data_IF_096765685416
#
_entry.id   IF_096765685416
#
_cell.length_a   1.000
_cell.length_b   1.000
_cell.length_c   1.000
_cell.angle_alpha   90.00
_cell.angle_beta   90.00
_cell.angle_gamma   90.00
#
_symmetry.space_group_name_H-M   'P 1'
#
loop_
_entity.id
_entity.type
_entity.pdbx_description
1 polymer ?
#
# COMPACT_ATOMS: atom_id res chain seq x y z
N UNK A 1 -12.62 22.00 -5.90
CA UNK A 1 -12.46 20.83 -4.71
C UNK A 1 -11.15 20.23 -5.69
N UNK A 2 -10.16 19.99 -4.84
CA UNK A 2 -9.18 19.27 -5.68
C UNK A 2 -9.49 18.00 -4.67
N UNK A 3 -9.53 16.47 -5.80
CA UNK A 3 -9.87 15.45 -4.86
C UNK A 3 -8.72 14.60 -5.70
N UNK A 4 -8.09 13.78 -4.99
CA UNK A 4 -7.44 13.06 -5.62
C UNK A 4 -7.77 11.27 -5.48
N UNK A 5 -7.33 10.33 -6.24
CA UNK A 5 -7.94 9.07 -6.15
C UNK A 5 -6.33 8.39 -6.25
N UNK A 6 -6.41 7.50 -4.97
CA UNK A 6 -4.85 6.69 -4.52
C UNK A 6 -5.32 5.15 -5.38
N UNK A 7 -4.57 4.50 -5.79
CA UNK A 7 -4.73 3.17 -6.12
C UNK A 7 -3.08 2.68 -5.41
N UNK A 8 -3.59 1.45 -4.72
CA UNK A 8 -2.39 0.66 -4.41
C UNK A 8 -2.65 -0.90 -4.57
N UNK A 9 -0.99 -1.44 -4.78
CA UNK A 9 -1.37 -2.69 -5.07
C UNK A 9 0.20 -3.45 -4.35
N UNK A 10 0.11 -4.59 -3.75
CA UNK A 10 1.22 -5.25 -2.96
C UNK A 10 1.94 -6.52 -4.06
N UNK A 11 3.41 -6.54 -3.99
CA UNK A 11 4.04 -7.22 -4.76
C UNK A 11 5.05 -8.64 -3.35
N UNK A 12 5.03 -9.56 -3.68
CA UNK A 12 5.39 -10.72 -2.69
C UNK A 12 5.00 -10.86 -1.85
N UNK A 13 5.32 -12.14 -1.47
CA UNK A 13 4.66 -12.77 -0.67
C UNK A 13 4.44 -12.62 1.06
N UNK A 14 3.58 -12.22 1.86
CA UNK A 14 3.86 -12.02 3.10
C UNK A 14 3.32 -13.55 3.84
N UNK A 15 4.53 -13.63 4.40
CA UNK A 15 4.56 -15.00 5.11
C UNK A 15 5.43 -15.13 6.01
N UNK A 16 5.11 -15.90 7.06
CA UNK A 16 6.21 -15.98 8.30
C UNK A 16 7.96 -16.04 7.42
N UNK A 17 7.96 -16.83 6.95
CA UNK A 17 9.29 -17.39 5.92
C UNK A 17 9.34 -16.10 5.05
N UNK A 18 10.14 -16.09 4.17
CA UNK A 18 10.84 -15.19 3.33
C UNK A 18 10.24 -15.80 1.64
N UNK A 19 10.07 -17.13 2.10
CA UNK A 19 9.79 -17.60 0.86
C UNK A 19 10.43 -17.17 -0.50
N UNK A 20 12.05 -17.04 -0.57
CA UNK A 20 12.73 -16.46 -1.70
C UNK A 20 11.92 -14.93 -2.35
N UNK A 21 11.40 -14.26 -0.93
CA UNK A 21 11.26 -12.67 -1.42
C UNK A 21 11.59 -12.07 -0.21
N UNK A 22 12.57 -11.40 -0.28
CA UNK A 22 13.27 -10.81 1.01
C UNK A 22 12.76 -9.68 1.26
N UNK A 23 11.67 -8.86 0.27
CA UNK A 23 10.96 -8.15 0.40
C UNK A 23 9.58 -8.16 0.17
N UNK A 24 8.32 -7.15 0.83
CA UNK A 24 7.51 -7.10 0.79
C UNK A 24 6.96 -5.72 -0.05
N UNK A 25 6.90 -5.40 -1.18
CA UNK A 25 6.70 -3.98 -2.40
C UNK A 25 5.00 -4.08 -2.06
N UNK A 26 4.81 -2.52 -1.36
CA UNK A 26 3.91 -1.87 -2.26
C UNK A 26 4.12 -0.79 -3.17
N UNK A 27 3.20 -0.75 -4.14
CA UNK A 27 3.21 0.17 -5.40
C UNK A 27 1.98 1.23 -4.90
N UNK A 28 2.18 2.61 -5.55
CA UNK A 28 1.09 3.60 -5.07
C UNK A 28 1.15 4.68 -6.27
N UNK A 29 0.16 4.83 -6.87
CA UNK A 29 -0.27 5.76 -8.17
C UNK A 29 -1.08 6.69 -7.77
N UNK A 30 -1.30 7.85 -7.58
CA UNK A 30 -2.44 8.92 -7.11
C UNK A 30 -2.51 9.72 -8.31
N UNK A 31 -3.66 9.86 -8.98
CA UNK A 31 -4.18 10.31 -10.64
C UNK A 31 -5.48 11.65 -9.55
N UNK A 32 -5.38 12.90 -10.30
CA UNK A 32 -6.27 13.65 -10.23
C UNK A 32 -7.78 13.26 -10.61
N UNK A 33 -8.41 13.01 -9.58
CA UNK A 33 -10.22 12.41 -9.85
C UNK A 33 -11.04 12.88 -11.04
N UNK A 34 -10.99 13.58 -11.14
CA UNK A 34 -11.00 14.33 -12.77
C UNK A 34 -10.93 13.68 -13.87
N UNK A 35 -9.27 13.19 -13.58
CA UNK A 35 -8.87 12.52 -15.13
C UNK A 35 -8.79 11.14 -14.72
N UNK A 36 -9.37 10.62 -13.83
CA UNK A 36 -9.38 8.89 -13.43
C UNK A 36 -9.93 8.51 -14.72
N UNK A 37 -11.03 8.85 -15.08
CA UNK A 37 -11.55 7.89 -16.78
C UNK A 37 -10.52 7.98 -17.94
N UNK A 38 -9.86 8.95 -18.29
CA UNK A 38 -8.98 8.91 -18.86
C UNK A 38 -7.45 8.12 -18.73
N UNK A 39 -7.23 8.43 -17.64
CA UNK A 39 -5.98 7.45 -16.65
C UNK A 39 -6.23 5.91 -17.06
N UNK A 40 -7.60 6.07 -16.94
CA UNK A 40 -7.89 4.11 -16.94
C UNK A 40 -8.00 3.47 -18.54
N UNK A 41 -8.62 4.50 -19.40
CA UNK A 41 -8.22 4.09 -20.91
C UNK A 41 -7.50 3.99 -21.48
N UNK A 42 -6.34 5.10 -20.75
CA UNK A 42 -4.53 4.71 -21.39
C UNK A 42 -4.09 3.49 -20.35
N UNK A 43 -4.49 3.02 -19.53
CA UNK A 43 -3.69 2.29 -18.55
C UNK A 43 -4.88 0.21 -19.30
N UNK A 44 -6.30 0.93 -19.76
CA UNK A 44 -6.94 -0.37 -20.36
C UNK A 44 -6.17 -1.12 -21.77
N UNK A 45 -5.89 0.59 -22.27
CA UNK A 45 -5.19 -0.33 -23.25
C UNK A 45 -3.88 -1.06 -23.81
N UNK A 46 -3.32 -1.29 -22.55
CA UNK A 46 -1.85 -1.99 -21.93
C UNK A 46 -2.76 -3.30 -21.51
N UNK A 47 -3.41 -3.21 -20.36
CA UNK A 47 -4.19 -4.52 -19.90
C UNK A 47 -3.71 -5.83 -19.77
N UNK A 48 -2.26 -5.85 -19.37
CA UNK A 48 -1.22 -6.79 -18.62
C UNK A 48 -1.46 -6.88 -17.57
N UNK A 49 -1.15 -7.79 -16.47
CA UNK A 49 -0.38 -7.50 -15.34
C UNK A 49 1.24 -7.95 -15.50
N UNK A 50 1.93 -7.95 -14.17
CA UNK A 50 3.39 -7.44 -14.43
C UNK A 50 3.52 -8.48 -14.70
N UNK A 51 3.43 -9.55 -14.07
CA UNK A 51 3.93 -11.35 -14.55
C UNK A 51 3.90 -11.56 -15.99
N UNK A 52 2.72 -11.34 -16.69
CA UNK A 52 2.48 -11.64 -18.29
C UNK A 52 2.95 -10.13 -19.40
N UNK A 53 3.76 -9.37 -18.93
CA UNK A 53 4.03 -8.69 -19.56
C UNK A 53 5.45 -8.65 -20.14
N UNK A 54 5.47 -8.09 -21.78
CA UNK A 54 6.59 -7.99 -22.69
C UNK A 54 7.28 -6.87 -23.05
N UNK A 55 8.28 -6.36 -23.60
CA UNK A 55 9.03 -5.37 -23.62
C UNK A 55 8.20 -4.04 -24.17
N UNK A 56 7.70 -4.05 -25.36
CA UNK A 56 6.82 -3.20 -25.39
C UNK A 56 5.70 -2.87 -24.95
N UNK A 57 4.90 -3.65 -24.52
CA UNK A 57 3.58 -3.14 -23.38
C UNK A 57 4.27 -2.77 -22.26
N UNK A 58 5.53 -3.59 -21.69
CA UNK A 58 5.72 -2.42 -20.69
C UNK A 58 6.26 -1.31 -20.70
N UNK A 59 7.09 -0.66 -21.94
CA UNK A 59 7.40 0.58 -22.19
C UNK A 59 5.76 1.29 -22.39
N UNK A 60 4.80 0.89 -22.84
CA UNK A 60 3.52 1.68 -23.04
C UNK A 60 3.28 1.79 -21.40
N UNK A 61 3.42 0.81 -20.59
CA UNK A 61 2.48 1.01 -19.04
C UNK A 61 3.38 1.96 -18.54
N UNK A 62 5.09 2.00 -18.61
CA UNK A 62 5.20 3.26 -18.23
C UNK A 62 5.49 4.62 -17.97
N UNK A 63 5.12 4.78 -19.67
CA UNK A 63 4.43 5.94 -20.54
C UNK A 63 3.24 6.43 -19.41
N UNK A 64 2.07 5.65 -20.00
CA UNK A 64 0.57 5.93 -19.39
C UNK A 64 0.54 6.14 -17.76
N UNK A 65 1.60 5.35 -17.22
CA UNK A 65 1.74 5.67 -15.90
C UNK A 65 2.04 7.32 -15.48
N UNK A 66 3.51 7.55 -15.92
CA UNK A 66 3.93 8.98 -16.22
C UNK A 66 3.26 9.89 -16.77
N UNK A 67 2.39 9.93 -17.68
CA UNK A 67 1.71 10.64 -18.45
C UNK A 67 0.24 11.21 -17.57
N UNK A 68 0.10 10.21 -16.55
CA UNK A 68 -1.30 10.86 -16.16
C UNK A 68 -1.31 10.37 -14.32
N UNK A 69 -0.04 10.08 -14.10
CA UNK A 69 0.15 9.85 -12.53
C UNK A 69 0.67 11.72 -11.83
N UNK A 70 0.03 12.40 -10.83
CA UNK A 70 0.39 13.00 -9.77
C UNK A 70 1.73 12.66 -9.29
N UNK A 71 1.55 11.43 -8.71
CA UNK A 71 2.63 11.02 -7.61
C UNK A 71 2.71 9.25 -7.62
N UNK A 72 3.53 8.72 -7.56
CA UNK A 72 4.09 7.61 -8.09
C UNK A 72 4.75 7.10 -6.35
N UNK A 73 4.42 6.18 -5.73
CA UNK A 73 5.37 5.48 -4.74
C UNK A 73 5.80 4.30 -4.43
N UNK A 74 6.51 3.44 -4.41
CA UNK A 74 7.11 2.54 -4.12
C UNK A 74 7.47 1.95 -2.23
N UNK A 75 6.80 1.51 -1.47
CA UNK A 75 6.89 1.10 -0.16
C UNK A 75 7.58 -0.31 0.28
N UNK A 76 9.04 -0.30 0.57
CA UNK A 76 9.37 -1.65 0.77
C UNK A 76 9.92 -2.06 1.79
N UNK A 77 9.21 -3.31 2.19
CA UNK A 77 9.42 -3.63 3.74
C UNK A 77 10.15 -4.70 3.89
N UNK A 78 11.88 -4.78 4.21
CA UNK A 78 12.42 -5.60 4.14
C UNK A 78 11.69 -7.09 5.24
N UNK A 79 11.77 -8.36 5.00
CA UNK A 79 11.74 -9.29 5.65
C UNK A 79 13.03 -10.25 6.48
N UNK A 80 13.93 -9.91 5.97
CA UNK A 80 15.36 -10.77 6.67
C UNK A 80 15.94 -10.37 7.79
N UNK A 81 14.57 -9.58 8.94
CA UNK A 81 14.91 -9.08 10.02
C UNK A 81 14.72 -9.86 10.72
N UNK A 82 15.39 -10.03 12.14
CA UNK A 82 14.89 -10.24 13.50
C UNK A 82 13.67 -10.28 14.18
N UNK A 83 13.29 -9.13 13.60
CA UNK A 83 11.58 -8.56 14.07
C UNK A 83 10.63 -8.87 13.49
N UNK A 84 11.10 -9.33 11.85
CA UNK A 84 9.89 -10.00 11.25
C UNK A 84 9.15 -11.43 12.00
N UNK A 85 10.06 -12.17 11.97
CA UNK A 85 9.92 -13.46 13.08
C UNK A 85 9.08 -13.21 14.45
N UNK A 86 10.05 -12.18 15.10
CA UNK A 86 9.43 -12.12 16.33
C UNK A 86 8.03 -11.68 16.26
N UNK A 87 7.61 -10.55 15.50
CA UNK A 87 6.16 -10.60 15.09
C UNK A 87 5.07 -10.94 14.54
N UNK A 88 5.83 -12.54 13.72
CA UNK A 88 4.73 -14.21 13.24
C UNK A 88 4.73 -14.59 14.58
N UNK A 89 5.94 -14.74 15.61
CA UNK A 89 5.67 -15.96 16.33
C UNK A 89 4.62 -14.97 17.61
N UNK A 90 4.63 -13.42 18.08
CA UNK A 90 3.71 -12.89 19.14
C UNK A 90 2.29 -13.05 18.55
N UNK A 91 2.30 -12.54 16.96
CA UNK A 91 1.21 -12.59 16.34
C UNK A 91 0.31 -14.03 16.43
N UNK A 92 0.73 -15.43 16.28
CA UNK A 92 0.27 -16.37 15.81
C UNK A 92 0.14 -16.51 17.46
N UNK A 93 1.11 -16.01 18.72
CA UNK A 93 -0.03 -16.49 20.00
C UNK A 93 -0.99 -15.63 20.04
N UNK A 94 -1.12 -14.11 20.13
CA UNK A 94 -2.02 -13.42 19.99
C UNK A 94 -2.84 -13.63 19.29
N UNK A 95 -3.42 -13.89 18.25
CA UNK A 95 -4.18 -14.86 17.75
C UNK A 95 -4.77 -15.53 18.41
N UNK A 96 -4.07 -16.56 18.56
CA UNK A 96 -4.73 -17.85 19.04
C UNK A 96 -5.39 -17.82 20.43
N UNK A 97 -4.59 -16.90 21.24
CA UNK A 97 -5.39 -16.46 22.98
C UNK A 97 -6.63 -15.60 22.69
N UNK A 98 -6.62 -14.69 21.94
CA UNK A 98 -7.68 -14.47 21.53
C UNK A 98 -8.92 -15.04 20.61
N UNK A 99 -8.84 -16.22 20.10
CA UNK A 99 -9.64 -16.84 19.12
C UNK A 99 -10.30 -17.73 20.04
N UNK A 100 -9.76 -18.16 21.28
CA UNK A 100 -9.68 -19.22 21.94
C UNK A 100 -10.69 -18.22 23.21
N UNK A 101 -11.04 -17.01 23.13
CA UNK A 101 -11.75 -17.07 23.93
C UNK A 101 -13.44 -15.82 23.44
N UNK A 102 -13.15 -15.12 22.79
CA UNK A 102 -13.78 -14.95 20.90
C UNK A 102 -14.39 -16.24 20.03
N UNK A 103 -15.65 -16.28 20.40
CA UNK A 103 -16.40 -17.13 19.27
C UNK A 103 -16.75 -16.65 17.96
N UNK A 104 -15.98 -15.49 17.58
CA UNK A 104 -16.36 -14.91 16.33
C UNK A 104 -15.12 -15.02 15.41
N UNK A 105 -14.90 -14.62 13.85
CA UNK A 105 -14.19 -14.80 13.20
C UNK A 105 -13.26 -13.48 13.75
N UNK A 106 -12.01 -13.58 13.85
CA UNK A 106 -10.85 -12.49 14.11
C UNK A 106 -9.68 -13.15 13.26
N UNK A 107 -9.95 -12.72 11.95
CA UNK A 107 -9.19 -12.91 11.07
C UNK A 107 -8.33 -11.76 11.00
N UNK A 108 -8.84 -10.58 11.40
CA UNK A 108 -8.02 -9.38 11.04
C UNK A 108 -6.95 -8.82 12.07
N UNK A 109 -6.93 -9.81 12.87
CA UNK A 109 -6.05 -9.89 14.17
C UNK A 109 -4.75 -10.94 13.67
N UNK A 110 -4.48 -11.57 12.28
CA UNK A 110 -3.39 -12.29 11.71
C UNK A 110 -2.40 -11.95 11.29
N UNK A 111 -0.86 -11.84 11.61
CA UNK A 111 0.24 -11.32 11.50
C UNK A 111 0.01 -10.84 9.81
N UNK A 112 -0.46 -11.72 8.98
CA UNK A 112 -0.09 -11.59 7.65
C UNK A 112 -1.88 -10.35 7.39
N UNK A 113 -2.37 -10.12 7.91
CA UNK A 113 -3.14 -9.17 7.42
C UNK A 113 -2.94 -7.89 8.14
N UNK A 114 -2.43 -7.81 8.94
CA UNK A 114 -2.11 -6.45 9.98
C UNK A 114 -0.59 -6.05 9.45
N UNK A 115 0.01 -6.71 8.43
CA UNK A 115 1.02 -6.50 7.88
C UNK A 115 0.55 -6.18 6.89
N UNK A 116 -0.44 -6.56 5.78
CA UNK A 116 -1.41 -5.65 4.74
C UNK A 116 -1.63 -4.15 5.13
N UNK A 117 -2.23 -3.95 6.49
CA UNK A 117 -2.91 -2.83 6.74
C UNK A 117 -1.75 -2.01 6.91
N UNK A 118 -0.70 -2.11 7.49
CA UNK A 118 -0.05 -1.16 7.95
C UNK A 118 0.69 -0.83 6.51
N UNK A 119 1.19 -1.70 5.83
CA UNK A 119 2.16 -1.64 4.29
C UNK A 119 1.17 -0.33 3.33
N UNK A 120 0.02 -0.79 2.94
CA UNK A 120 -0.83 0.02 2.61
C UNK A 120 -1.06 1.40 3.13
N UNK A 121 -1.07 1.52 4.62
CA UNK A 121 -1.11 2.48 5.19
C UNK A 121 0.11 3.48 5.45
N UNK A 122 1.04 2.52 4.77
CA UNK A 122 2.64 3.30 4.80
C UNK A 122 2.58 3.88 2.87
N UNK A 123 2.35 3.01 2.54
CA UNK A 123 2.49 3.34 0.90
C UNK A 123 1.22 4.75 0.77
N UNK A 124 0.60 4.40 1.28
CA UNK A 124 -0.39 5.79 1.21
C UNK A 124 -0.50 6.95 1.76
N UNK A 125 0.29 7.23 2.53
CA UNK A 125 1.02 7.97 3.37
C UNK A 125 2.27 8.28 2.61
N UNK A 126 3.20 7.63 1.89
CA UNK A 126 4.13 8.65 1.12
C UNK A 126 3.85 8.50 0.06
N UNK A 127 3.07 7.90 -0.75
CA UNK A 127 2.17 8.63 -1.87
C UNK A 127 1.29 10.05 -1.73
N UNK A 128 0.75 9.97 -0.56
CA UNK A 128 -0.41 11.56 -0.16
C UNK A 128 1.34 12.56 0.10
N UNK A 129 2.15 12.07 0.61
CA UNK A 129 3.08 13.27 1.12
C UNK A 129 3.51 13.57 0.17
N UNK A 130 4.11 12.59 -1.00
CA UNK A 130 4.94 12.97 -1.85
C UNK A 130 4.35 14.24 -2.90
N UNK A 131 2.58 13.39 -3.44
CA UNK A 131 1.84 14.11 -4.20
C UNK A 131 1.73 15.88 -3.52
N UNK A 132 1.43 15.81 -2.45
CA UNK A 132 1.63 17.13 -1.42
C UNK A 132 3.15 18.14 -2.04
N UNK A 133 3.98 17.23 -1.55
CA UNK A 133 5.02 18.00 -2.03
C UNK A 133 5.25 18.27 -3.33
N UNK A 134 5.07 17.72 -4.29
CA UNK A 134 4.71 18.38 -5.45
C UNK A 134 4.20 19.14 -6.16
N UNK A 135 3.00 18.72 -5.74
CA UNK A 135 1.49 19.62 -6.37
C UNK A 135 1.31 20.87 -5.25
N UNK A 136 1.83 21.07 -3.85
CA UNK A 136 1.63 21.84 -3.09
C UNK A 136 0.29 21.55 -1.99
N UNK A 137 -0.11 22.41 -1.13
CA UNK A 137 -0.77 22.33 -0.45
C UNK A 137 -2.00 22.20 -0.76
N UNK A 138 -3.24 22.02 -0.93
CA UNK A 138 -4.87 21.89 -1.52
C UNK A 138 -4.94 23.68 -0.97
N UNK A 139 -5.24 24.71 -1.84
CA UNK A 139 -5.76 25.83 -1.60
C UNK A 139 -7.10 26.16 -1.27
N UNK A 140 -7.97 25.00 -1.28
CA UNK A 140 -9.49 24.95 -0.59
C UNK A 140 -9.11 25.19 0.71
N UNK A 141 -10.04 26.00 1.51
CA UNK A 141 -9.72 26.10 3.04
C UNK A 141 -11.38 25.60 3.70
N UNK A 142 -10.95 24.83 5.19
CA UNK A 142 -12.37 24.48 5.75
C UNK A 142 -13.22 25.86 5.80
N UNK A 143 -14.12 25.84 6.79
CA UNK A 143 -14.66 27.06 7.96
C UNK A 143 -13.71 27.14 9.00
N UNK A 144 -13.14 26.08 9.44
CA UNK A 144 -11.96 26.18 10.79
C UNK A 144 -10.15 26.58 10.02
N UNK A 145 -10.36 27.19 8.84
CA UNK A 145 -9.08 27.42 8.75
C UNK A 145 -8.15 26.96 7.67
N UNK A 146 -8.44 25.40 7.86
CA UNK A 146 -7.42 24.07 7.57
C UNK A 146 -7.34 23.60 5.43
N UNK A 147 -6.29 23.71 5.66
CA UNK A 147 -6.31 23.56 3.80
C UNK A 147 -7.22 21.38 3.80
N UNK A 148 -8.04 21.34 2.64
CA UNK A 148 -8.48 20.50 2.66
C UNK A 148 -8.41 19.90 1.43
N UNK A 149 -7.89 17.95 2.17
CA UNK A 149 -7.44 17.36 0.92
C UNK A 149 -8.28 16.25 0.70
N UNK A 150 -9.27 15.79 -0.39
CA UNK A 150 -9.85 14.75 -0.28
C UNK A 150 -9.75 13.92 -1.59
N UNK A 151 -9.31 12.50 -0.54
CA UNK A 151 -8.81 11.33 -1.19
C UNK A 151 -10.00 9.90 -1.24
N UNK A 152 -10.48 9.37 -2.46
CA UNK A 152 -10.64 8.13 -3.05
C UNK A 152 -9.58 7.04 -2.62
N UNK A 153 -9.45 6.17 -1.99
CA UNK A 153 -8.60 5.06 -1.97
C UNK A 153 -9.08 3.64 -2.49
N UNK A 154 -8.31 2.92 -3.40
CA UNK A 154 -8.70 2.04 -4.05
C UNK A 154 -7.83 0.93 -3.74
N UNK A 155 -7.76 -0.09 -3.39
CA UNK A 155 -6.95 -0.71 -3.25
C UNK A 155 -6.93 -3.00 -3.79
N UNK A 156 -6.35 -3.07 -3.93
CA UNK A 156 -6.67 -4.37 -4.78
C UNK A 156 -7.62 -5.40 -3.34
N UNK A 157 -8.10 -5.78 -4.00
CA UNK A 157 -8.54 -7.27 -2.84
C UNK A 157 -7.72 -8.47 -2.11
N UNK A 158 -6.83 -7.92 -1.95
CA UNK A 158 -5.66 -8.75 -1.00
C UNK A 158 -5.98 -8.75 0.01
N UNK A 159 -6.54 -8.01 0.62
CA UNK A 159 -7.22 -8.28 1.68
C UNK A 159 -8.83 -8.87 1.75
N UNK A 160 -8.71 -10.24 1.95
CA UNK A 160 -9.64 -11.07 2.45
C UNK A 160 -10.95 -11.61 3.23
N UNK A 161 -11.86 -11.17 2.75
CA UNK A 161 -12.71 -11.81 4.01
C UNK A 161 -13.67 -10.42 4.52
N UNK A 162 -14.35 -10.08 4.39
CA UNK A 162 -15.58 -9.31 5.08
C UNK A 162 -15.45 -8.55 6.03
N UNK A 163 -14.71 -9.51 7.33
CA UNK A 163 -14.31 -8.75 8.31
C UNK A 163 -13.08 -8.24 8.65
N UNK A 164 -12.09 -8.56 7.61
CA UNK A 164 -11.00 -7.59 6.80
C UNK A 164 -11.26 -6.58 6.41
N UNK A 165 -12.43 -6.65 5.63
CA UNK A 165 -12.39 -5.40 4.48
C UNK A 165 -13.18 -4.42 5.79
N UNK A 166 -14.03 -4.69 6.58
CA UNK A 166 -14.93 -4.03 7.85
C UNK A 166 -13.83 -3.19 8.26
N UNK A 167 -12.95 -3.98 8.70
CA UNK A 167 -11.53 -3.50 9.61
C UNK A 167 -10.75 -2.58 9.13
N UNK A 168 -10.28 -2.61 7.34
CA UNK A 168 -9.93 -1.77 6.85
C UNK A 168 -10.22 -0.64 6.75
N UNK A 169 -12.00 -0.29 6.47
CA UNK A 169 -12.59 0.62 6.12
C UNK A 169 -12.69 1.66 7.38
N UNK A 170 -12.77 1.01 8.67
CA UNK A 170 -12.84 1.65 9.78
C UNK A 170 -11.44 2.33 10.02
N UNK A 171 -10.62 1.49 9.85
CA UNK A 171 -8.70 2.27 9.90
C UNK A 171 -8.69 3.22 9.19
N UNK A 172 -9.19 3.49 7.91
CA UNK A 172 -8.92 4.12 6.86
C UNK A 172 -10.14 5.72 7.05
N UNK A 173 -11.01 5.50 7.57
CA UNK A 173 -11.71 6.57 7.98
C UNK A 173 -11.59 7.07 9.56
N UNK A 174 -10.71 6.50 10.05
CA UNK A 174 -10.59 7.01 11.65
C UNK A 174 -8.93 7.56 11.49
N UNK A 175 -8.63 7.57 9.98
CA UNK A 175 -7.14 8.54 10.04
C UNK A 175 -7.55 10.14 10.26
N UNK A 176 -8.14 10.40 10.02
CA UNK A 176 -8.94 11.76 10.07
C UNK A 176 -8.54 11.77 11.71
N UNK A 177 -9.37 11.30 12.34
CA UNK A 177 -9.41 11.62 14.07
C UNK A 177 -8.04 11.16 14.68
N UNK A 178 -7.17 10.72 13.39
CA UNK A 178 -5.32 9.90 14.61
C UNK A 178 -4.49 10.34 14.00
N UNK A 179 -4.63 11.44 12.60
CA UNK A 179 -3.58 12.24 11.93
C UNK A 179 -3.11 13.45 12.76
N UNK A 180 -1.83 13.75 12.61
CA UNK A 180 -1.19 15.59 13.22
C UNK A 180 -1.42 16.18 12.33
N UNK A 181 -1.66 15.94 11.01
CA UNK A 181 -1.75 16.35 9.58
C UNK A 181 -2.33 18.34 10.20
N UNK A 182 -3.44 17.70 10.54
CA UNK A 182 -3.86 19.14 11.00
C UNK A 182 -3.00 20.34 12.10
N UNK A 183 -3.10 19.82 13.07
CA UNK A 183 -1.86 20.81 13.98
C UNK A 183 -0.40 21.15 13.38
N UNK A 184 -0.18 19.99 12.63
CA UNK A 184 1.11 20.29 12.25
C UNK A 184 1.65 21.05 10.89
N UNK A 185 0.62 21.06 9.90
CA UNK A 185 0.79 21.27 8.65
C UNK A 185 -0.54 22.25 7.82
N UNK A 186 -1.80 22.75 9.40
CA UNK A 186 -3.26 22.87 8.71
C UNK A 186 -3.05 22.57 7.92
N UNK A 187 -3.65 21.30 7.39
CA UNK A 187 -4.09 19.88 6.42
C UNK A 187 -5.01 19.04 7.35
N UNK A 188 -6.02 18.82 6.67
CA UNK A 188 -7.31 18.08 6.67
C UNK A 188 -7.28 17.09 5.67
N UNK A 189 -6.95 15.59 5.77
CA UNK A 189 -7.01 15.04 4.89
C UNK A 189 -8.38 14.27 5.69
N UNK A 190 -9.50 14.32 4.37
CA UNK A 190 -10.69 13.44 4.07
C UNK A 190 -10.67 12.38 3.39
N UNK A 191 -10.70 11.08 3.77
CA UNK A 191 -11.07 10.00 2.90
C UNK A 191 -12.45 9.42 2.85
N UNK A 192 -12.74 10.31 1.44
CA UNK A 192 -14.14 10.51 1.14
C UNK A 192 -15.06 8.85 0.70
N UNK A 193 -13.87 7.96 0.23
CA UNK A 193 -14.35 6.81 -0.44
C UNK A 193 -12.88 5.73 -0.38
N UNK A 194 -13.52 4.40 0.24
CA UNK A 194 -12.20 3.22 0.76
C UNK A 194 -12.71 2.39 0.21
N UNK A 195 -12.38 1.46 -1.36
CA UNK A 195 -12.67 0.49 -2.10
C UNK A 195 -11.79 -0.22 -2.38
N UNK A 196 -12.15 -1.82 -1.77
CA UNK A 196 -11.21 -3.18 -2.49
C UNK A 196 -11.86 -3.45 -3.74
N UNK A 197 -11.41 -3.48 -4.85
CA UNK A 197 -11.31 -4.16 -5.95
C UNK A 197 -10.57 -4.88 -6.80
N UNK A 198 -11.01 -5.68 -7.91
CA UNK A 198 -9.96 -6.36 -8.70
C UNK A 198 -10.05 -5.49 -9.88
N UNK A 199 -8.64 -6.20 -10.44
CA UNK A 199 -7.77 -5.18 -11.50
C UNK A 199 -8.96 -5.18 -13.07
N UNK A 200 -9.60 -6.21 -12.45
CA UNK A 200 -11.12 -5.95 -13.54
C UNK A 200 -12.20 -5.45 -13.61
N UNK A 201 -11.93 -5.09 -12.09
CA UNK A 201 -13.53 -3.37 -11.66
C UNK A 201 -12.44 -2.41 -11.85
N UNK A 202 -11.32 -1.92 -11.68
CA UNK A 202 -10.53 -0.97 -11.77
C UNK A 202 -8.68 -1.20 -12.80
N UNK A 203 -9.13 -0.57 -13.50
CA UNK A 203 -7.83 -1.07 -14.28
C UNK A 203 -6.58 -0.50 -13.65
N UNK A 204 -6.84 0.89 -13.26
CA UNK A 204 -5.97 1.54 -12.83
C UNK A 204 -4.82 0.77 -11.23
N UNK A 205 -5.47 -0.50 -11.02
CA UNK A 205 -5.11 -1.28 -10.09
C UNK A 205 -3.66 -2.12 -10.78
N UNK A 206 -3.20 -2.34 -12.05
CA UNK A 206 -2.67 -2.88 -13.02
C UNK A 206 -1.72 -1.98 -13.12
N UNK A 207 -1.61 -0.75 -12.74
CA UNK A 207 -0.67 0.50 -12.82
C UNK A 207 -0.19 0.09 -11.39
N UNK A 208 -0.65 -0.02 -10.62
CA UNK A 208 -0.17 0.32 -8.84
C UNK A 208 0.49 -1.82 -9.05
N UNK A 209 -0.08 -2.86 -9.37
CA UNK A 209 0.67 -4.29 -9.61
C UNK A 209 2.17 -3.95 -10.35
N UNK A 210 2.05 -3.04 -11.79
CA UNK A 210 2.99 -2.84 -12.63
C UNK A 210 4.21 -1.99 -11.64
N UNK A 211 3.80 -1.15 -10.82
CA UNK A 211 4.89 -0.48 -10.12
C UNK A 211 5.50 -1.10 -9.31
N UNK A 212 4.49 -1.93 -8.46
CA UNK A 212 5.00 -3.04 -7.38
C UNK A 212 6.32 -4.02 -7.58
N UNK A 213 5.31 -4.42 -8.67
CA UNK A 213 6.24 -5.60 -9.58
C UNK A 213 7.15 -5.23 -9.84
N UNK A 214 7.46 -4.36 -10.76
CA UNK A 214 9.24 -3.52 -11.77
C UNK A 214 9.94 -3.75 -10.01
N UNK A 215 9.32 -3.18 -9.42
CA UNK A 215 11.03 -2.37 -7.92
C UNK A 215 11.02 -4.00 -6.93
N UNK A 216 10.10 -4.43 -6.97
CA UNK A 216 9.93 -5.92 -6.40
C UNK A 216 10.93 -6.62 -6.88
N UNK A 217 10.74 -6.80 -8.61
CA UNK A 217 11.89 -7.40 -8.79
C UNK A 217 13.59 -6.95 -8.82
N UNK A 218 13.51 -5.49 -9.22
CA UNK A 218 14.59 -5.30 -9.11
C UNK A 218 15.38 -4.78 -7.98
N UNK A 219 15.29 -4.90 -6.48
CA UNK A 219 15.52 -5.39 -5.61
C UNK A 219 15.43 -6.62 -4.97
N UNK A 220 14.61 -7.42 -5.34
CA UNK A 220 14.66 -8.62 -5.17
C UNK A 220 15.52 -9.43 -5.72
N UNK A 221 16.98 -8.94 -6.17
CA UNK A 221 17.40 -9.41 -7.29
C UNK A 221 17.50 -10.62 -7.91
N UNK A 222 18.44 -11.81 -7.34
CA UNK A 222 18.15 -13.27 -7.78
C UNK A 222 16.72 -13.95 -7.44
N UNK A 223 16.00 -13.64 -6.67
CA UNK A 223 15.08 -14.60 -6.00
C UNK A 223 13.30 -14.22 -6.44
N UNK A 224 13.41 -13.09 -7.16
CA UNK A 224 12.01 -13.02 -7.82
C UNK A 224 12.62 -12.45 -9.39
N UNK A 225 11.57 -13.28 -10.08
CA UNK A 225 11.97 -14.02 -11.51
C UNK A 225 11.12 -12.89 -12.43
N UNK A 226 12.16 -12.37 -13.64
CA UNK A 226 11.37 -11.68 -14.10
C UNK A 226 10.29 -12.24 -15.10
N UNK A 227 9.22 -11.24 -15.65
CA UNK A 227 8.34 -11.71 -16.84
C UNK A 227 8.96 -12.90 -17.93
N UNK A 228 8.40 -13.76 -18.50
CA UNK A 228 9.55 -14.68 -19.06
C UNK A 228 9.84 -13.54 -20.61
N UNK A 229 9.07 -12.65 -20.83
CA UNK A 229 8.42 -11.73 -22.23
C UNK A 229 9.11 -10.55 -22.27
N UNK A 230 10.00 -10.38 -20.67
CA UNK A 230 10.69 -9.17 -20.67
C UNK A 230 11.86 -8.91 -20.56
N UNK A 231 12.89 -7.96 -20.93
CA UNK A 231 13.85 -8.34 -21.41
C UNK A 231 14.83 -7.59 -19.64
N UNK A 232 16.10 -7.96 -19.38
CA UNK A 232 16.55 -7.56 -17.95
C UNK A 232 16.54 -5.75 -18.63
N UNK A 233 17.18 -5.87 -19.48
CA UNK A 233 17.57 -4.58 -20.23
C UNK A 233 16.04 -3.51 -20.05
N UNK A 234 15.54 -3.99 -20.74
CA UNK A 234 14.18 -3.17 -20.65
C UNK A 234 13.45 -2.59 -19.40
N UNK A 235 13.38 -3.87 -18.56
CA UNK A 235 13.07 -3.65 -17.51
C UNK A 235 14.02 -2.44 -16.18
N UNK A 236 15.39 -2.88 -16.09
CA UNK A 236 16.03 -1.71 -16.07
C UNK A 236 16.07 -0.03 -16.16
N UNK A 237 15.60 -0.48 -17.49
CA UNK A 237 15.39 0.95 -18.15
C UNK A 237 13.84 1.94 -17.54
N UNK A 238 13.04 0.83 -17.90
CA UNK A 238 11.81 1.32 -16.80
C UNK A 238 11.82 1.67 -15.59
N UNK A 239 12.48 1.09 -14.30
CA UNK A 239 13.24 1.31 -12.85
C UNK A 239 13.37 2.82 -13.08
N UNK A 240 14.42 2.69 -14.35
CA UNK A 240 15.03 4.50 -14.34
C UNK A 240 14.51 5.32 -15.09
N UNK A 241 13.46 5.10 -15.59
CA UNK A 241 12.37 5.98 -15.89
C UNK A 241 11.75 6.18 -15.14
N UNK A 242 10.94 5.64 -14.26
CA UNK A 242 10.97 5.83 -12.83
C UNK A 242 11.69 7.05 -12.54
N UNK A 243 12.74 6.51 -11.56
CA UNK A 243 13.39 6.81 -10.94
C UNK A 243 13.63 8.72 -11.38
N UNK A 244 13.90 8.86 -12.83
CA UNK A 244 14.35 10.22 -13.40
C UNK A 244 12.97 10.79 -13.45
N UNK A 245 11.78 10.16 -13.15
CA UNK A 245 10.53 11.13 -12.70
C UNK A 245 10.59 11.83 -11.57
N UNK A 246 9.89 13.17 -11.83
CA UNK A 246 9.76 14.43 -10.78
C UNK A 246 8.83 13.82 -9.82
N UNK A 247 7.51 12.72 -10.59
CA UNK A 247 6.59 12.66 -9.76
C UNK A 247 6.70 10.77 -8.75
N UNK A 248 8.07 10.25 -8.83
CA UNK A 248 8.13 9.55 -8.47
C UNK A 248 9.08 9.38 -7.21
N UNK A 249 8.59 8.85 -6.07
CA UNK A 249 9.34 8.41 -4.96
C UNK A 249 9.47 6.64 -4.61
N UNK A 250 10.34 6.89 -3.90
CA UNK A 250 11.12 5.25 -3.44
C UNK A 250 11.37 4.91 -2.27
N UNK A 251 11.01 4.55 -1.10
CA UNK A 251 11.22 3.85 0.29
C UNK A 251 11.41 2.84 0.27
N UNK A 252 12.47 2.28 1.13
CA UNK A 252 13.12 1.29 1.86
C UNK A 252 13.05 1.22 2.97
N UNK A 253 12.09 0.27 4.04
CA UNK A 253 12.28 0.71 5.56
C UNK A 253 12.16 -0.72 5.93
N UNK A 254 13.10 -0.92 7.46
CA UNK A 254 12.72 -1.80 8.16
C UNK A 254 11.50 -2.61 8.74
N UNK A 255 11.98 -3.42 9.23
CA UNK A 255 10.04 -4.26 9.57
C UNK A 255 10.36 -3.68 11.59
N UNK A 256 9.29 -2.91 11.84
CA UNK A 256 8.94 -2.19 12.92
C UNK A 256 7.91 -2.20 13.82
N UNK A 257 6.69 -3.54 13.17
CA UNK A 257 5.90 -3.91 13.62
C UNK A 257 5.54 -4.21 14.93
N UNK A 258 4.99 -3.77 16.16
CA UNK A 258 4.93 -5.27 17.18
C UNK A 258 3.24 -5.20 17.43
N UNK A 259 2.63 -6.35 18.11
CA UNK A 259 1.26 -6.31 18.68
C UNK A 259 1.22 -5.16 19.76
N UNK A 260 2.04 -5.26 20.55
CA UNK A 260 1.85 -4.24 21.62
C UNK A 260 1.52 -3.50 21.07
N UNK A 261 2.46 -2.15 19.68
CA UNK A 261 2.01 -1.09 19.75
C UNK A 261 1.03 -0.47 18.87
N UNK A 262 0.17 -1.84 18.28
CA UNK A 262 -0.76 -1.90 17.46
C UNK A 262 -2.05 -2.14 18.62
N UNK A 263 -2.14 -3.12 19.56
CA UNK A 263 -4.03 -3.71 20.48
C UNK A 263 -3.43 -2.56 21.37
N UNK A 264 -3.00 -1.62 21.94
CA UNK A 264 -2.78 -0.87 23.00
C UNK A 264 -4.02 -0.69 24.31
N UNK A 265 -4.12 -0.88 25.34
CA UNK A 265 -4.36 -1.06 26.55
C UNK A 265 -5.42 -2.44 26.82
N UNK A 266 -6.55 -2.56 26.93
CA UNK A 266 -7.30 -3.67 27.09
C UNK A 266 -7.16 -4.92 26.73
N UNK A 267 -7.26 -5.02 25.29
CA UNK A 267 -7.13 -6.12 24.77
C UNK A 267 -5.25 -6.79 24.95
N UNK A 268 -4.75 -5.65 24.49
CA UNK A 268 -3.44 -6.56 24.82
C UNK A 268 -3.08 -6.81 26.25
N UNK A 269 -3.61 -6.01 26.92
CA UNK A 269 -3.44 -6.65 28.73
C UNK A 269 -4.20 -8.23 29.26
N UNK A 270 -5.09 -8.14 28.07
CA UNK A 270 -5.69 -9.42 28.25
C UNK A 270 -4.52 -10.39 27.84
N UNK A 271 -4.37 -10.19 26.26
CA UNK A 271 -3.33 -11.35 25.90
C UNK A 271 -1.82 -11.47 26.95
N UNK A 272 -1.38 -10.33 27.51
CA UNK A 272 -0.26 -10.36 28.37
C UNK A 272 -0.72 -11.43 29.79
N UNK A 273 -1.75 -11.28 30.16
CA UNK A 273 -2.89 -12.10 31.54
C UNK A 273 -2.75 -13.55 30.93
N UNK A 274 -3.06 -13.90 29.76
CA UNK A 274 -3.32 -15.17 29.14
C UNK A 274 -2.05 -16.09 28.49
N UNK A 275 -0.98 -15.13 28.14
CA UNK A 275 0.24 -15.91 27.67
C UNK A 275 1.33 -16.57 28.27
N UNK A 276 0.91 -16.26 30.02
CA UNK A 276 1.99 -16.73 30.37
C UNK A 276 3.33 -15.84 30.53
N UNK A 277 3.45 -14.61 29.56
CA UNK A 277 4.57 -13.81 29.91
C UNK A 277 4.22 -12.72 30.89
N UNK A 278 5.13 -12.65 31.85
CA UNK A 278 5.32 -11.69 32.95
C UNK A 278 6.13 -10.75 32.04
#
# INVERSE_FOLDING_TARGET
MKKYSLFLDGSGIIAKEAANHSYYTVGGIIVDTAEVEEARNSISIVGKKWRDIDNSTATKMVRAILDNAMAISVMQIEKMQPMWENFWNEGMQFHSVIASAEKSRIGFLKPSTIIRYDSFRRGSTQAVGYCLRCQGLPKIITPAGYSILDITMICDTDIQGEENADMFYDMCHDYHNRSKLKEKYNLEIKMSNVALKTEQEEPLLLAADFVAGCFQWHLGKSEVPLPKQLDKSCAESIVSEFKRSKTFISDQQGFHLTYEKIFRGKLYSYYKQHSGRQ
#
